data_IF_085154469892
#
_entry.id   IF_085154469892
#
_cell.length_a   1.000
_cell.length_b   1.000
_cell.length_c   1.000
_cell.angle_alpha   90.00
_cell.angle_beta   90.00
_cell.angle_gamma   90.00
#
_symmetry.space_group_name_H-M   'P 1'
#
loop_
_entity.id
_entity.type
_entity.pdbx_description
1 polymer ?
#
# COMPACT_ATOMS: atom_id res chain seq x y z
N UNK A 1 -5.33 0.27 -32.29
CA UNK A 1 -5.16 1.62 -32.13
C UNK A 1 -6.88 1.13 -30.66
N UNK A 2 -6.67 0.91 -29.56
CA UNK A 2 -7.63 1.09 -28.67
C UNK A 2 -6.87 1.28 -27.22
N UNK A 3 -6.53 2.61 -27.02
CA UNK A 3 -5.75 3.03 -26.02
C UNK A 3 -6.74 3.74 -25.13
N UNK A 4 -7.98 3.99 -24.98
CA UNK A 4 -8.62 4.51 -24.11
C UNK A 4 -9.27 3.42 -23.32
N UNK A 5 -9.74 2.00 -23.91
CA UNK A 5 -9.81 0.97 -22.77
C UNK A 5 -9.07 0.91 -22.27
N UNK A 6 -7.75 0.93 -21.93
CA UNK A 6 -6.28 0.88 -21.07
C UNK A 6 -6.39 1.97 -19.99
N UNK A 7 -6.30 3.54 -20.25
CA UNK A 7 -6.54 4.13 -19.49
C UNK A 7 -7.43 4.00 -18.18
N UNK A 8 -8.83 3.71 -18.38
CA UNK A 8 -9.51 3.87 -17.36
C UNK A 8 -9.80 3.00 -16.78
N UNK A 9 -9.13 1.72 -16.87
CA UNK A 9 -8.74 0.77 -16.19
C UNK A 9 -7.99 0.79 -15.16
N UNK A 10 -6.69 1.48 -16.05
CA UNK A 10 -5.42 1.72 -15.03
C UNK A 10 -5.29 2.72 -13.72
N UNK A 11 -6.66 4.14 -14.48
CA UNK A 11 -6.75 4.81 -12.91
C UNK A 11 -7.79 3.90 -12.11
N UNK A 12 -8.80 3.40 -12.44
CA UNK A 12 -9.20 2.35 -11.37
C UNK A 12 -8.11 1.52 -10.04
N UNK A 13 -7.11 0.50 -11.00
CA UNK A 13 -6.69 -0.18 -10.72
C UNK A 13 -5.42 0.59 -9.64
N UNK A 14 -5.03 2.22 -10.22
CA UNK A 14 -4.33 2.67 -9.49
C UNK A 14 -5.62 3.04 -8.16
N UNK A 15 -6.32 3.65 -8.42
CA UNK A 15 -7.61 3.73 -6.93
C UNK A 15 -7.55 2.75 -6.16
N UNK A 16 -7.54 1.59 -6.71
CA UNK A 16 -8.50 0.09 -5.55
C UNK A 16 -6.56 -0.01 -5.30
N UNK A 17 -5.47 0.01 -6.03
CA UNK A 17 -4.22 -0.13 -4.97
C UNK A 17 -4.11 0.96 -3.87
N UNK A 18 -4.19 2.02 -4.23
CA UNK A 18 -3.76 3.14 -3.07
C UNK A 18 -5.12 3.19 -1.74
N UNK A 19 -6.54 2.38 -2.11
CA UNK A 19 -7.50 2.11 -0.90
C UNK A 19 -6.72 0.90 -0.01
N UNK A 20 -6.41 -0.20 -0.71
CA UNK A 20 -6.47 -1.31 -0.39
C UNK A 20 -4.60 -1.05 0.59
N UNK A 21 -3.94 -0.18 0.09
CA UNK A 21 -2.43 0.39 0.64
C UNK A 21 -3.12 1.13 2.15
N UNK A 22 -3.80 1.82 1.89
CA UNK A 22 -4.15 2.73 3.06
C UNK A 22 -5.25 1.81 4.08
N UNK A 23 -6.06 0.61 3.82
CA UNK A 23 -6.13 -0.31 4.62
C UNK A 23 -5.38 -0.79 5.39
N UNK A 24 -4.31 -1.53 4.41
CA UNK A 24 -3.29 -2.09 5.22
C UNK A 24 -2.83 -1.09 5.97
N UNK A 25 -1.94 -0.26 5.86
CA UNK A 25 -1.52 0.72 6.69
C UNK A 25 -2.67 0.95 8.07
N UNK A 26 -3.28 0.70 7.82
CA UNK A 26 -4.50 0.85 9.52
C UNK A 26 -4.08 -0.18 9.98
N UNK A 27 -3.95 -1.91 9.52
CA UNK A 27 -3.63 -2.91 10.18
C UNK A 27 -2.25 -2.70 10.48
N UNK A 28 -1.34 -2.57 9.77
CA UNK A 28 -0.52 -2.35 10.66
C UNK A 28 -0.21 -1.38 12.00
N UNK A 29 -1.18 -0.29 11.70
CA UNK A 29 -1.04 0.64 12.88
C UNK A 29 -1.75 -0.31 14.23
N UNK A 30 -2.71 -0.52 13.77
CA UNK A 30 -3.67 -1.95 15.16
C UNK A 30 -2.52 -2.77 15.55
N UNK A 31 -1.81 -3.42 14.68
CA UNK A 31 -1.20 -4.42 15.21
C UNK A 31 0.20 -3.76 16.46
N UNK A 32 0.50 -2.72 15.77
CA UNK A 32 1.41 -1.89 16.57
C UNK A 32 1.11 -0.75 17.74
N UNK A 33 -0.54 -0.71 18.00
CA UNK A 33 -0.49 -0.02 18.95
C UNK A 33 -1.29 -0.77 20.00
N UNK A 34 -2.35 -1.89 19.66
CA UNK A 34 -3.04 -2.39 20.26
C UNK A 34 -2.31 -3.72 20.76
N UNK A 35 -1.65 -4.58 19.70
CA UNK A 35 -0.57 -5.59 19.92
C UNK A 35 0.66 -6.04 20.51
N UNK A 36 1.02 -4.44 20.36
CA UNK A 36 2.62 -4.56 20.01
C UNK A 36 3.08 -5.59 19.51
N UNK A 37 2.56 -5.66 18.31
CA UNK A 37 3.09 -6.17 17.33
C UNK A 37 4.04 -5.60 15.83
N UNK A 38 4.81 -5.39 15.69
CA UNK A 38 5.68 -5.37 14.72
C UNK A 38 5.68 -5.86 13.61
N UNK A 39 6.08 -4.42 12.42
CA UNK A 39 5.43 -5.97 10.97
C UNK A 39 6.37 -4.51 10.06
N UNK A 40 7.73 -5.54 9.77
CA UNK A 40 8.95 -5.12 8.87
C UNK A 40 8.61 -5.97 7.32
N UNK A 41 8.70 -5.45 6.32
CA UNK A 41 8.74 -5.53 5.08
C UNK A 41 10.40 -5.34 4.26
N UNK A 42 11.48 -6.21 3.82
CA UNK A 42 12.39 -5.80 3.25
C UNK A 42 13.39 -5.19 4.12
N UNK A 43 13.25 -5.57 5.22
CA UNK A 43 13.91 -5.24 6.54
C UNK A 43 13.71 -3.22 7.05
N UNK A 44 12.85 -2.76 6.27
CA UNK A 44 12.09 -1.51 6.06
C UNK A 44 10.70 -1.67 7.34
N UNK A 45 10.93 -1.34 8.70
CA UNK A 45 9.61 -1.22 9.70
C UNK A 45 8.25 -0.08 8.74
N UNK A 46 6.82 -0.69 8.69
CA UNK A 46 5.97 0.11 8.42
C UNK A 46 5.26 0.48 9.65
N UNK A 47 5.71 1.03 10.58
CA UNK A 47 5.08 1.82 11.53
C UNK A 47 5.12 3.03 10.81
N UNK A 48 4.43 4.28 10.89
CA UNK A 48 4.64 5.38 10.39
C UNK A 48 5.30 6.04 9.48
N UNK A 49 4.73 5.44 7.88
CA UNK A 49 4.57 4.78 6.95
C UNK A 49 3.65 5.36 5.96
N UNK A 50 4.17 6.28 5.11
CA UNK A 50 2.63 6.76 3.81
C UNK A 50 2.55 5.87 3.06
N UNK A 51 1.16 5.82 2.93
CA UNK A 51 0.90 4.78 1.62
C UNK A 51 1.82 4.70 0.36
N UNK A 52 2.72 6.17 0.16
CA UNK A 52 3.69 6.30 -1.19
C UNK A 52 4.88 5.13 -0.51
N UNK A 53 5.44 5.77 0.46
CA UNK A 53 6.36 4.29 1.07
C UNK A 53 6.54 3.55 0.65
N UNK A 54 5.12 2.61 1.76
CA UNK A 54 4.59 1.30 1.54
C UNK A 54 4.59 0.92 0.24
N UNK A 55 3.88 1.40 -0.98
CA UNK A 55 4.08 0.99 -1.88
C UNK A 55 5.06 0.99 -3.50
N UNK A 56 6.16 2.21 -2.78
CA UNK A 56 7.31 2.18 -3.42
C UNK A 56 8.00 0.25 -2.88
N UNK A 57 7.77 0.10 -1.48
CA UNK A 57 8.69 -0.82 -0.93
C UNK A 57 7.89 -2.05 -1.77
N UNK A 58 6.47 -1.71 -2.17
CA UNK A 58 6.17 -3.28 -2.74
C UNK A 58 6.22 -3.15 -4.21
N UNK A 59 6.31 -2.21 -4.86
CA UNK A 59 6.77 -2.10 -6.13
C UNK A 59 7.80 -2.43 -6.86
N UNK A 60 9.18 -2.09 -5.56
CA UNK A 60 10.62 -2.43 -5.88
C UNK A 60 10.81 -3.84 -5.74
N UNK A 61 9.77 -4.66 -5.17
CA UNK A 61 10.05 -6.37 -5.04
C UNK A 61 9.93 -6.67 -6.16
#
# INVERSE_FOLDING_TARGET
MSTIINYENEVANQAQIRRATTEFINIVNDLWYDKSIELVLFRNPLVDKSASEVLNLISYA
#
